data_IF_472737313456
#
_entry.id   IF_472737313456
#
_cell.length_a   1.000
_cell.length_b   1.000
_cell.length_c   1.000
_cell.angle_alpha   90.00
_cell.angle_beta   90.00
_cell.angle_gamma   90.00
#
_symmetry.space_group_name_H-M   'P 1'
#
loop_
_entity.id
_entity.type
_entity.pdbx_description
1 polymer ?
#
# COMPACT_ATOMS: atom_id res chain seq x y z
N UNK A 1 0.20 5.14 0.95
CA UNK A 1 0.63 5.22 -0.29
C UNK A 1 0.01 6.08 -0.69
N UNK A 2 -1.14 6.36 -0.97
CA UNK A 2 -1.70 6.90 -2.42
C UNK A 2 -2.23 8.50 -1.87
N UNK A 3 -1.53 9.15 -0.72
CA UNK A 3 -2.35 10.32 0.02
C UNK A 3 -1.94 11.54 -0.75
N UNK A 4 -1.11 11.11 -1.37
CA UNK A 4 -0.25 12.40 -2.58
C UNK A 4 1.24 13.23 -1.70
N UNK A 5 1.00 13.33 -0.56
CA UNK A 5 2.29 13.44 0.31
C UNK A 5 2.84 12.41 1.08
N UNK A 6 3.02 11.26 0.73
CA UNK A 6 3.86 10.77 1.10
C UNK A 6 5.00 10.91 -0.24
N UNK A 7 6.17 10.63 0.31
CA UNK A 7 7.70 10.78 -0.35
C UNK A 7 8.14 9.16 -0.48
N UNK A 8 7.85 8.73 -1.60
CA UNK A 8 8.17 7.31 -1.53
C UNK A 8 9.73 6.98 -2.10
N UNK A 9 10.85 7.92 -2.68
CA UNK A 9 12.01 7.95 -1.87
C UNK A 9 12.80 7.86 -0.74
N UNK A 10 11.85 8.46 0.47
CA UNK A 10 12.50 8.77 1.31
C UNK A 10 12.05 8.32 2.14
N UNK A 11 10.63 7.46 2.32
CA UNK A 11 9.80 6.81 2.85
C UNK A 11 8.97 7.42 4.20
N UNK A 12 8.77 8.43 4.23
CA UNK A 12 7.94 9.57 4.63
C UNK A 12 7.50 10.70 4.48
N UNK A 13 5.92 11.11 5.13
CA UNK A 13 5.65 11.90 4.75
C UNK A 13 6.14 13.45 4.66
N UNK A 14 5.98 14.29 3.64
CA UNK A 14 6.02 15.50 3.05
C UNK A 14 6.15 16.85 3.95
N UNK A 15 6.00 16.85 4.55
CA UNK A 15 5.74 17.77 5.54
C UNK A 15 5.71 18.81 5.09
N UNK A 16 6.28 19.69 4.27
CA UNK A 16 6.62 20.38 3.49
C UNK A 16 5.45 20.84 2.91
N UNK A 17 5.10 19.76 1.89
CA UNK A 17 3.76 19.41 1.36
C UNK A 17 2.22 19.54 1.99
N UNK A 18 2.62 19.00 2.90
CA UNK A 18 1.29 18.87 4.31
C UNK A 18 1.07 20.32 4.76
N UNK A 19 2.21 21.31 4.83
CA UNK A 19 1.75 22.59 5.99
C UNK A 19 1.26 23.19 4.15
N UNK A 20 1.72 23.02 3.09
CA UNK A 20 1.38 23.71 1.76
C UNK A 20 0.14 23.92 1.61
N UNK A 21 -0.88 22.58 2.05
CA UNK A 21 -1.97 22.65 1.74
C UNK A 21 -2.87 22.64 2.66
N UNK A 22 -2.54 23.37 3.84
CA UNK A 22 -2.84 23.97 5.13
C UNK A 22 -2.98 22.68 6.06
N UNK A 23 -2.63 21.80 6.29
CA UNK A 23 -2.73 20.35 7.13
C UNK A 23 -1.59 20.82 8.27
N UNK A 24 -2.29 20.30 9.32
CA UNK A 24 -1.04 20.20 10.29
C UNK A 24 -0.45 18.37 10.19
N UNK A 25 1.00 18.08 10.38
CA UNK A 25 1.29 16.79 10.55
C UNK A 25 1.33 16.27 11.25
N UNK A 26 1.10 15.95 12.48
CA UNK A 26 0.19 15.22 13.60
C UNK A 26 -1.35 15.13 13.41
N UNK A 27 -2.02 15.50 12.61
CA UNK A 27 -3.11 14.67 11.59
C UNK A 27 -2.65 13.26 11.39
N UNK A 28 -1.51 12.67 10.93
CA UNK A 28 -1.51 11.83 9.62
C UNK A 28 -0.93 10.92 11.18
N UNK A 29 -1.45 9.89 10.53
CA UNK A 29 -0.76 8.38 11.03
C UNK A 29 0.83 8.19 11.31
N UNK A 30 1.13 7.24 12.06
CA UNK A 30 2.65 6.89 11.97
C UNK A 30 2.36 6.30 10.83
N UNK A 31 3.67 6.13 10.33
CA UNK A 31 3.97 5.24 8.88
C UNK A 31 4.56 3.43 9.42
N UNK A 32 3.77 2.68 9.62
CA UNK A 32 4.28 1.23 9.67
C UNK A 32 4.28 0.39 8.08
N UNK A 33 5.32 -0.39 8.47
CA UNK A 33 5.71 -1.40 6.77
C UNK A 33 4.43 -2.75 7.14
N UNK A 34 3.77 -3.15 5.73
CA UNK A 34 2.22 -3.65 5.96
C UNK A 34 1.99 -4.96 7.04
N UNK A 35 3.68 -5.20 7.48
CA UNK A 35 3.71 -6.77 7.91
C UNK A 35 4.24 -6.50 9.85
N UNK A 36 3.92 -5.20 9.69
CA UNK A 36 4.45 -4.76 11.07
C UNK A 36 3.09 -4.79 12.14
N UNK A 37 3.40 -5.68 13.26
CA UNK A 37 2.22 -5.76 14.41
C UNK A 37 1.79 -3.95 15.41
N UNK A 38 0.88 -3.87 14.86
CA UNK A 38 0.94 -2.18 15.01
C UNK A 38 -0.27 -2.08 16.73
N UNK A 39 -0.82 -3.08 17.21
CA UNK A 39 -1.52 -3.44 18.07
C UNK A 39 -2.10 -5.09 18.11
N UNK A 40 -2.81 -5.02 18.89
CA UNK A 40 -4.00 -6.15 19.70
C UNK A 40 -5.58 -5.94 19.56
N UNK A 41 -6.07 -6.85 19.03
CA UNK A 41 -7.66 -6.48 19.28
C UNK A 41 -8.09 -6.55 21.07
N UNK A 42 -8.17 -5.00 21.13
CA UNK A 42 -9.12 -5.38 22.68
C UNK A 42 -10.23 -5.59 22.74
N UNK A 43 -10.81 -5.74 23.80
CA UNK A 43 -12.02 -6.19 24.40
C UNK A 43 -12.90 -5.36 23.62
N UNK A 44 -13.02 -3.93 23.51
CA UNK A 44 -14.21 -3.38 22.78
C UNK A 44 -14.06 -3.88 21.25
N UNK A 45 -13.12 -3.90 20.38
CA UNK A 45 -13.13 -4.09 19.19
C UNK A 45 -13.36 -5.83 19.07
N UNK A 46 -13.12 -6.61 20.00
CA UNK A 46 -13.55 -8.06 20.41
C UNK A 46 -14.82 -8.35 20.37
N UNK A 47 -15.89 -7.27 21.20
CA UNK A 47 -17.65 -7.37 20.91
C UNK A 47 -18.18 -7.23 19.55
N UNK A 48 -17.30 -5.92 19.01
CA UNK A 48 -17.66 -6.13 17.83
C UNK A 48 -17.45 -6.84 16.45
N UNK A 49 -16.29 -7.17 16.44
CA UNK A 49 -15.95 -8.17 15.40
C UNK A 49 -15.78 -9.66 15.65
N UNK A 50 -16.10 -10.36 17.05
CA UNK A 50 -15.97 -11.24 17.45
C UNK A 50 -14.62 -12.18 17.16
N UNK A 51 -13.56 -11.15 17.42
CA UNK A 51 -11.85 -11.72 17.49
C UNK A 51 -11.71 -12.02 18.85
N UNK A 52 -10.88 -12.71 19.33
CA UNK A 52 -10.44 -13.07 20.67
C UNK A 52 -9.09 -11.60 21.07
N UNK A 53 -9.80 -11.11 22.51
CA UNK A 53 -8.45 -9.46 22.72
C UNK A 53 -7.14 -10.84 22.96
N UNK A 54 -6.31 -10.00 22.45
CA UNK A 54 -4.90 -10.41 21.94
C UNK A 54 -4.87 -10.62 20.82
N UNK A 55 -5.45 -10.82 19.89
CA UNK A 55 -5.36 -10.87 18.43
C UNK A 55 -4.87 -9.99 18.11
N UNK A 56 -3.31 -10.29 17.18
CA UNK A 56 -2.04 -9.30 16.81
C UNK A 56 -2.80 -8.94 15.50
N UNK A 57 -2.60 -7.24 15.58
CA UNK A 57 -3.19 -6.19 14.28
C UNK A 57 -1.90 -5.86 13.47
N UNK A 58 -1.81 -6.34 11.73
CA UNK A 58 -0.65 -6.07 11.22
C UNK A 58 -1.37 -4.60 10.81
N UNK A 59 -0.68 -4.02 10.37
CA UNK A 59 -0.75 -2.48 9.33
C UNK A 59 -1.53 -2.48 8.88
N UNK A 60 -1.34 -3.80 7.94
CA UNK A 60 -1.97 -3.81 6.42
C UNK A 60 -1.84 -3.54 5.41
N UNK A 61 -2.41 -3.34 4.29
CA UNK A 61 -2.18 -2.91 2.71
C UNK A 61 -2.95 -2.57 1.85
N UNK A 62 -3.01 -2.54 0.71
CA UNK A 62 -3.79 -2.21 -0.45
C UNK A 62 -4.22 -3.24 -0.93
N UNK A 63 -5.69 -3.19 -1.24
CA UNK A 63 -6.55 -4.19 -2.12
C UNK A 63 -5.73 -4.38 -3.54
N UNK A 64 -4.71 -3.86 -4.18
CA UNK A 64 -3.97 -4.34 -5.35
C UNK A 64 -2.65 -5.64 -5.40
N UNK A 65 -1.92 -4.91 -3.72
CA UNK A 65 -1.02 -5.94 -3.78
C UNK A 65 -1.09 -7.16 -2.73
N UNK A 66 -2.40 -7.16 -2.04
CA UNK A 66 -3.19 -8.00 -1.05
C UNK A 66 -3.56 -9.15 -2.38
N UNK A 67 -3.99 -8.38 -3.26
CA UNK A 67 -4.49 -9.57 -4.93
C UNK A 67 -3.21 -10.01 -5.23
N UNK A 68 -2.45 -9.58 -5.47
CA UNK A 68 -0.64 -9.92 -5.88
C UNK A 68 -0.37 -11.05 -5.27
N UNK A 69 -0.35 -10.69 -3.88
CA UNK A 69 0.24 -11.86 -3.03
C UNK A 69 -0.66 -13.10 -2.80
N UNK A 70 -2.01 -12.93 -3.56
CA UNK A 70 -3.05 -13.76 -3.54
C UNK A 70 -3.07 -15.01 -4.01
N UNK A 71 -2.48 -14.07 -5.80
CA UNK A 71 -2.16 -15.09 -6.80
C UNK A 71 -0.87 -15.34 -7.28
N UNK A 72 -0.37 -15.36 -6.00
CA UNK A 72 1.19 -15.89 -6.12
C UNK A 72 2.63 -14.74 -6.42
N UNK A 73 1.96 -13.45 -7.56
CA UNK A 73 2.62 -12.40 -7.87
C UNK A 73 3.62 -12.17 -6.81
N UNK A 74 4.50 -12.04 -6.32
CA UNK A 74 5.70 -11.98 -5.20
C UNK A 74 6.96 -11.25 -5.40
N UNK A 75 7.62 -12.06 -6.69
CA UNK A 75 9.23 -11.29 -7.23
C UNK A 75 9.23 -10.41 -8.06
N UNK A 76 10.68 -10.35 -8.16
CA UNK A 76 10.60 -8.89 -9.13
C UNK A 76 10.78 -9.44 -10.54
N UNK A 77 10.23 -8.81 -10.94
CA UNK A 77 9.48 -8.37 -12.81
C UNK A 77 8.42 -9.76 -12.43
N UNK A 78 7.73 -9.95 -11.78
CA UNK A 78 6.35 -10.43 -11.81
C UNK A 78 5.18 -9.12 -12.01
N UNK A 79 4.52 -9.93 -12.80
CA UNK A 79 3.61 -9.14 -13.30
C UNK A 79 1.41 -9.60 -12.94
N UNK A 80 0.94 -8.55 -12.12
CA UNK A 80 -0.81 -8.84 -11.43
C UNK A 80 -1.75 -8.35 -12.57
N UNK A 81 -1.82 -8.79 -13.34
CA UNK A 81 -3.30 -7.96 -14.42
C UNK A 81 -4.82 -8.54 -13.37
N UNK A 82 -5.46 -7.50 -13.43
CA UNK A 82 -6.80 -7.49 -12.53
C UNK A 82 -7.73 -7.35 -13.48
N UNK A 83 -8.50 -7.63 -14.36
CA UNK A 83 -9.29 -7.28 -15.79
C UNK A 83 -10.90 -7.50 -14.99
N UNK A 84 -11.48 -6.34 -14.45
CA UNK A 84 -12.60 -6.53 -14.26
C UNK A 84 -13.43 -4.94 -14.95
N UNK A 85 -14.33 -4.15 -14.55
CA UNK A 85 -14.66 -3.11 -15.11
C UNK A 85 -13.25 -1.83 -15.76
N UNK A 86 -12.80 -2.21 -14.85
CA UNK A 86 -11.29 -1.16 -14.30
C UNK A 86 -10.50 -2.18 -14.73
N UNK A 87 -9.00 -2.24 -15.66
CA UNK A 87 -7.70 -3.04 -15.79
C UNK A 87 -7.06 -2.20 -15.04
N UNK A 88 -6.38 -3.52 -14.14
CA UNK A 88 -5.27 -2.58 -13.47
C UNK A 88 -4.16 -3.80 -13.46
N UNK A 89 -3.07 -3.35 -13.70
CA UNK A 89 -1.54 -4.05 -14.64
C UNK A 89 -0.34 -3.25 -13.75
N UNK A 90 -0.19 -4.32 -13.01
CA UNK A 90 1.40 -3.79 -12.02
C UNK A 90 2.30 -5.02 -12.41
N UNK A 91 3.58 -4.06 -12.18
CA UNK A 91 4.67 -4.99 -12.18
C UNK A 91 5.73 -4.68 -11.05
N UNK A 92 6.41 -6.12 -10.20
CA UNK A 92 6.97 -5.76 -9.23
C UNK A 92 8.21 -5.52 -9.56
N UNK A 93 9.25 -4.65 -8.75
CA UNK A 93 10.53 -4.36 -9.35
C UNK A 93 11.26 -3.73 -8.09
N UNK A 94 12.28 -2.94 -7.93
CA UNK A 94 13.41 -2.10 -7.35
C UNK A 94 13.99 -1.10 -7.96
N UNK A 95 13.53 -0.38 -9.11
CA UNK A 95 13.93 0.68 -9.81
C UNK A 95 13.32 1.97 -9.07
N UNK A 96 13.88 2.83 -8.91
CA UNK A 96 13.58 3.89 -8.03
C UNK A 96 13.75 5.05 -9.69
N UNK A 97 13.67 4.78 -10.54
CA UNK A 97 13.50 5.57 -11.68
C UNK A 97 12.07 5.81 -12.19
N UNK A 98 11.11 6.24 -11.34
CA UNK A 98 9.82 5.66 -11.16
C UNK A 98 9.24 6.83 -13.01
N UNK A 99 8.38 6.19 -13.38
CA UNK A 99 7.97 6.78 -14.56
C UNK A 99 6.72 7.34 -14.52
N UNK A 100 6.52 8.68 -14.09
CA UNK A 100 5.78 9.81 -14.33
C UNK A 100 4.24 9.52 -14.51
N UNK A 101 4.12 8.58 -15.49
CA UNK A 101 2.79 8.13 -16.16
C UNK A 101 2.43 6.99 -15.30
N UNK A 102 3.26 6.06 -14.77
CA UNK A 102 2.62 5.22 -13.67
C UNK A 102 2.31 5.55 -12.10
N UNK A 103 1.33 5.24 -11.85
CA UNK A 103 1.37 5.03 -10.15
C UNK A 103 2.33 3.60 -9.48
N UNK A 104 3.12 4.70 -9.14
CA UNK A 104 4.18 4.05 -7.88
C UNK A 104 4.07 3.74 -6.40
N UNK A 105 3.91 2.84 -5.93
CA UNK A 105 4.33 2.47 -4.58
C UNK A 105 4.95 1.33 -4.38
N UNK A 106 5.18 1.59 -2.65
CA UNK A 106 6.28 0.47 -2.19
C UNK A 106 5.05 -1.34 -2.12
N UNK A 107 6.01 -2.19 -2.73
CA UNK A 107 5.66 -3.34 -2.41
C UNK A 107 5.41 -4.33 -0.98
N UNK A 108 3.81 -4.85 -0.74
CA UNK A 108 3.78 -5.14 0.83
C UNK A 108 4.74 -5.93 1.40
N UNK A 109 5.33 -7.24 1.06
CA UNK A 109 6.27 -7.76 1.28
C UNK A 109 7.54 -7.89 0.59
N UNK A 110 8.98 -8.70 1.34
CA UNK A 110 9.57 -8.50 0.70
C UNK A 110 10.31 -7.49 1.08
N UNK A 111 12.07 -7.06 1.18
CA UNK A 111 12.65 -5.97 1.11
C UNK A 111 11.64 -4.34 1.07
N UNK A 112 12.47 -3.70 1.88
CA UNK A 112 11.62 -2.29 1.99
C UNK A 112 12.20 -1.54 0.79
N UNK A 113 13.14 -1.60 -0.34
CA UNK A 113 13.16 -1.38 -1.44
C UNK A 113 12.34 -1.58 -2.37
N UNK A 114 11.34 -2.75 -2.15
CA UNK A 114 10.50 -3.56 -3.36
C UNK A 114 9.53 -2.45 -3.73
N UNK A 115 9.15 -2.39 -4.99
CA UNK A 115 7.91 -1.32 -5.36
C UNK A 115 6.88 -2.26 -6.63
N UNK A 116 6.05 -1.37 -6.55
CA UNK A 116 4.91 -2.30 -7.48
C UNK A 116 4.50 -0.79 -8.68
N UNK A 117 4.99 -0.98 -9.88
CA UNK A 117 4.55 0.46 -10.78
C UNK A 117 3.47 -0.34 -11.17
N UNK A 118 2.11 0.44 -10.89
CA UNK A 118 0.71 0.04 -11.79
C UNK A 118 -0.03 1.04 -12.99
N UNK A 119 -0.30 0.48 -13.85
CA UNK A 119 -0.90 1.05 -15.30
C UNK A 119 -2.89 0.60 -14.44
N UNK A 120 -3.53 1.66 -15.06
CA UNK A 120 -5.15 1.88 -15.05
C UNK A 120 -5.55 1.91 -16.35
N UNK A 121 -6.20 0.83 -16.63
CA UNK A 121 -7.29 1.27 -18.13
C UNK A 121 -9.02 1.63 -16.92
N UNK A 122 -9.50 2.58 -17.94
CA UNK A 122 -11.23 2.66 -17.20
C UNK A 122 -11.73 1.50 -18.51
N UNK A 123 -11.10 1.39 -19.41
CA UNK A 123 -12.58 0.06 -19.80
C UNK A 123 -11.86 -1.31 -19.98
N UNK A 124 -11.39 -2.01 -18.33
CA UNK A 124 -11.50 -3.58 -18.64
C UNK A 124 -12.16 -4.27 -19.38
N UNK A 125 -13.67 -4.18 -19.10
CA UNK A 125 -15.29 -4.52 -19.12
C UNK A 125 -15.05 -5.90 -20.45
N UNK A 126 -14.34 -6.93 -20.49
CA UNK A 126 -14.97 -8.36 -20.85
C UNK A 126 -15.87 -8.99 -20.63
#
# INVERSE_FOLDING_TARGET
>A
CFSGIYDIHRKKYDYELIKKIGLTPDLFPELHYAVEIIGEVNNKASDDTNLEPGTLVAAGQVDFTASCIASGVTEIGDIQGNLGTCGNFGVIHKNTDFMPEMINWSFTIGEKDTYIACATTTTGGM
#
